data_IF_433604922012
#
_entry.id   IF_433604922012
#
_cell.length_a   1.000
_cell.length_b   1.000
_cell.length_c   1.000
_cell.angle_alpha   90.00
_cell.angle_beta   90.00
_cell.angle_gamma   90.00
#
_symmetry.space_group_name_H-M   'P 1'
#
loop_
_entity.id
_entity.type
_entity.pdbx_description
1 polymer ?
#
# COMPACT_ATOMS: atom_id res chain seq x y z
N UNK A 1 8.04 21.14 14.73
CA UNK A 1 7.37 20.31 13.96
C UNK A 1 6.07 20.02 14.68
N UNK A 2 5.67 19.16 15.60
CA UNK A 2 4.63 18.95 16.02
C UNK A 2 3.47 19.68 16.01
N UNK A 3 3.77 21.01 16.75
CA UNK A 3 2.95 22.55 16.41
C UNK A 3 2.30 22.52 14.63
N UNK A 4 3.57 22.78 14.50
CA UNK A 4 3.11 22.88 12.26
C UNK A 4 2.22 22.20 11.74
N UNK A 5 2.26 20.50 12.14
CA UNK A 5 1.86 19.41 12.32
C UNK A 5 0.24 19.95 12.31
N UNK A 6 0.09 19.76 13.64
CA UNK A 6 -1.10 20.26 14.26
C UNK A 6 -2.31 21.24 13.46
N UNK A 7 -1.06 22.43 13.64
CA UNK A 7 -1.60 23.45 13.07
C UNK A 7 -1.98 23.52 12.04
N UNK A 8 -1.60 23.04 11.22
CA UNK A 8 -2.15 23.06 9.76
C UNK A 8 -2.80 21.84 9.25
N UNK A 9 -3.45 20.87 10.27
CA UNK A 9 -3.94 19.82 9.94
C UNK A 9 -3.11 19.06 8.83
N UNK A 10 -1.80 18.39 8.72
CA UNK A 10 -1.06 17.47 7.97
C UNK A 10 -1.41 16.20 8.18
N UNK A 11 -2.03 14.84 7.40
CA UNK A 11 -2.01 14.02 7.28
C UNK A 11 -0.37 13.13 7.18
N UNK A 12 -0.13 12.57 8.13
CA UNK A 12 1.29 11.94 8.66
C UNK A 12 1.61 10.61 8.30
N UNK A 13 2.16 10.75 7.94
CA UNK A 13 2.95 9.01 7.23
C UNK A 13 3.85 9.07 7.38
N UNK A 14 3.93 7.32 9.01
CA UNK A 14 5.47 7.24 9.72
C UNK A 14 5.74 6.32 8.71
N UNK A 15 6.72 6.30 8.83
CA UNK A 15 7.93 5.23 8.24
C UNK A 15 8.57 4.23 9.55
N UNK A 16 7.50 2.92 9.94
CA UNK A 16 7.69 2.12 11.14
C UNK A 16 7.07 0.70 10.66
N UNK A 17 8.42 -0.51 10.55
CA UNK A 17 8.02 -1.67 9.83
C UNK A 17 6.86 -2.73 10.95
N UNK A 18 7.61 -2.36 12.23
CA UNK A 18 6.75 -3.65 13.20
C UNK A 18 7.85 -3.01 14.78
N UNK A 19 7.10 -4.53 15.38
CA UNK A 19 8.32 -4.23 16.78
C UNK A 19 9.66 -4.38 16.66
N UNK A 20 10.73 -4.28 17.62
CA UNK A 20 12.22 -4.16 17.75
C UNK A 20 12.36 -4.46 16.97
N UNK A 21 12.53 -6.61 16.37
CA UNK A 21 13.23 -6.73 15.86
C UNK A 21 13.46 -6.62 14.16
N UNK A 22 11.49 -6.60 14.34
CA UNK A 22 11.16 -6.03 12.61
C UNK A 22 11.92 -5.08 12.02
N UNK A 23 11.78 -3.52 12.70
CA UNK A 23 12.39 -2.42 12.67
C UNK A 23 13.71 -2.64 12.70
N UNK A 24 14.66 -3.23 12.77
CA UNK A 24 16.02 -2.87 13.05
C UNK A 24 16.28 -4.29 12.57
N UNK A 25 15.92 -4.94 11.49
CA UNK A 25 16.13 -5.85 10.18
C UNK A 25 16.28 -4.86 8.84
N UNK A 26 15.57 -3.75 8.52
CA UNK A 26 15.19 -3.09 7.64
C UNK A 26 15.62 -1.65 7.54
N UNK A 27 15.56 -0.80 9.17
CA UNK A 27 15.88 0.38 8.99
C UNK A 27 17.08 0.70 10.48
N UNK A 28 18.13 0.89 9.92
CA UNK A 28 19.64 0.70 11.05
C UNK A 28 19.77 2.47 10.75
N UNK A 29 20.45 2.69 11.23
CA UNK A 29 21.15 4.28 10.64
C UNK A 29 22.40 4.12 9.73
N UNK A 30 22.64 5.12 9.11
CA UNK A 30 24.14 4.66 8.43
C UNK A 30 25.31 4.25 9.31
N UNK A 31 25.53 4.56 10.39
CA UNK A 31 26.79 3.61 11.70
C UNK A 31 26.37 2.38 11.59
N UNK A 32 24.94 1.60 11.22
CA UNK A 32 24.73 0.25 11.80
C UNK A 32 23.83 0.13 12.89
N UNK A 33 23.64 1.15 13.44
CA UNK A 33 22.96 1.05 15.21
C UNK A 33 21.50 0.96 14.70
N UNK A 34 20.61 0.13 15.58
CA UNK A 34 19.25 0.31 15.81
C UNK A 34 18.78 1.89 15.81
N UNK A 35 17.22 1.39 15.40
CA UNK A 35 16.26 2.58 15.20
C UNK A 35 15.15 2.70 15.89
N UNK A 36 14.36 1.17 16.41
CA UNK A 36 13.53 0.83 17.22
C UNK A 36 12.76 1.66 18.05
N UNK A 37 14.27 2.30 19.01
CA UNK A 37 13.25 2.42 20.60
C UNK A 37 13.33 4.29 20.43
N UNK A 38 14.07 5.21 19.27
CA UNK A 38 13.90 6.35 18.68
C UNK A 38 12.64 6.45 17.81
N UNK A 39 12.76 5.29 17.17
CA UNK A 39 11.05 6.07 16.16
C UNK A 39 9.59 5.31 16.92
N UNK A 40 10.39 4.27 17.72
CA UNK A 40 8.44 3.46 18.55
C UNK A 40 8.16 4.89 19.39
N UNK A 41 9.43 5.27 20.49
CA UNK A 41 9.05 6.66 21.16
C UNK A 41 8.71 7.82 20.44
N UNK A 42 8.92 8.13 19.17
CA UNK A 42 8.65 9.30 18.25
C UNK A 42 7.29 8.64 17.23
N UNK A 43 7.00 7.74 17.36
CA UNK A 43 5.45 7.31 16.71
C UNK A 43 4.49 6.61 17.75
N UNK A 44 4.52 6.82 19.44
CA UNK A 44 3.67 7.32 20.46
C UNK A 44 3.60 8.69 20.77
N UNK A 45 4.36 9.42 20.54
CA UNK A 45 4.45 11.06 20.44
C UNK A 45 3.24 11.85 19.78
N UNK A 46 3.45 11.08 18.35
CA UNK A 46 2.60 11.57 17.23
C UNK A 46 1.27 11.24 17.15
N UNK A 47 0.98 9.74 17.47
CA UNK A 47 -0.33 9.10 17.81
C UNK A 47 -1.07 10.01 18.57
N UNK A 48 -0.26 10.68 19.63
CA UNK A 48 -1.18 11.55 21.21
C UNK A 48 -1.13 12.79 20.45
N UNK A 49 -0.29 12.84 19.12
CA UNK A 49 -0.86 14.68 18.27
C UNK A 49 -1.94 14.22 17.27
N UNK A 50 -1.83 13.24 16.61
CA UNK A 50 -2.48 13.30 15.23
C UNK A 50 -3.03 11.53 15.09
N UNK A 51 -3.98 10.89 15.87
CA UNK A 51 -4.54 9.97 15.86
C UNK A 51 -4.37 9.08 14.89
N UNK A 52 -4.82 9.85 13.35
CA UNK A 52 -4.87 9.30 12.42
C UNK A 52 -3.40 9.28 11.28
N UNK A 53 -2.44 9.13 12.40
CA UNK A 53 -1.57 8.63 11.66
C UNK A 53 -1.10 7.46 11.51
N UNK A 54 -0.61 7.59 9.97
CA UNK A 54 -0.47 6.46 8.98
C UNK A 54 1.11 5.61 9.33
N UNK A 55 0.61 4.22 9.74
CA UNK A 55 2.00 3.38 9.51
C UNK A 55 2.30 3.02 8.17
N UNK A 56 3.64 3.49 7.89
CA UNK A 56 4.01 2.48 6.05
C UNK A 56 5.12 1.64 6.57
N UNK A 57 4.66 0.27 6.92
CA UNK A 57 5.67 -0.82 6.65
C UNK A 57 6.09 -1.17 5.14
N UNK A 58 7.05 -1.70 5.15
CA UNK A 58 8.08 -2.47 4.00
C UNK A 58 7.90 -3.86 4.33
N UNK A 59 7.74 -4.21 3.60
CA UNK A 59 7.90 -6.06 3.40
C UNK A 59 9.08 -6.61 2.64
N UNK A 60 10.49 -7.17 3.63
CA UNK A 60 11.23 -7.54 2.78
C UNK A 60 11.12 -8.78 2.80
N UNK A 61 12.41 -9.77 2.18
CA UNK A 61 11.98 -11.51 2.28
C UNK A 61 12.39 -11.40 3.95
N UNK A 62 13.30 -10.69 4.39
CA UNK A 62 13.55 -11.17 6.06
C UNK A 62 12.87 -10.70 6.95
N UNK A 63 11.60 -9.72 6.95
CA UNK A 63 10.76 -9.21 7.82
C UNK A 63 9.28 -10.21 7.08
N UNK A 64 9.11 -11.04 6.07
CA UNK A 64 8.21 -11.28 5.75
C UNK A 64 7.44 -12.21 6.65
N UNK A 65 8.26 -13.25 7.03
CA UNK A 65 7.77 -14.25 8.68
C UNK A 65 7.10 -13.20 9.51
N UNK A 66 7.23 -12.57 9.52
CA UNK A 66 6.34 -11.64 10.77
C UNK A 66 5.32 -10.91 10.52
N UNK A 67 4.55 -10.96 8.95
CA UNK A 67 4.09 -9.42 9.12
C UNK A 67 2.61 -9.64 9.24
N UNK A 68 1.95 -10.52 9.65
CA UNK A 68 0.81 -10.31 10.39
C UNK A 68 1.48 -9.84 12.12
N UNK A 69 2.59 -10.54 12.75
CA UNK A 69 2.50 -10.00 14.11
C UNK A 69 3.15 -8.74 13.98
N UNK A 70 4.21 -7.85 12.96
CA UNK A 70 4.39 -6.68 12.99
C UNK A 70 3.08 -5.93 12.80
N UNK A 71 1.76 -5.67 12.02
CA UNK A 71 0.58 -5.25 11.92
C UNK A 71 -0.01 -5.54 13.34
N UNK A 72 0.07 -6.67 14.10
CA UNK A 72 -0.98 -6.62 15.38
C UNK A 72 0.12 -5.79 16.37
N UNK A 73 1.61 -5.58 16.32
CA UNK A 73 2.47 -4.73 17.18
C UNK A 73 2.30 -3.42 16.60
N UNK A 74 1.78 -2.82 15.71
CA UNK A 74 1.46 -1.74 15.18
C UNK A 74 0.14 -1.54 15.47
N UNK A 75 -1.15 -2.10 15.51
CA UNK A 75 -2.13 -2.00 15.73
C UNK A 75 -2.22 -1.93 17.49
N UNK A 76 -1.77 -2.64 18.19
CA UNK A 76 -1.63 -2.42 19.31
C UNK A 76 -0.95 -0.72 20.11
N UNK A 77 0.24 -0.90 19.06
CA UNK A 77 0.71 0.64 19.36
C UNK A 77 -0.29 1.68 19.22
N UNK A 78 -1.41 1.79 18.60
CA UNK A 78 -1.99 2.71 18.38
C UNK A 78 -2.45 3.21 16.90
N UNK A 79 -2.40 2.58 15.69
CA UNK A 79 -2.51 2.72 14.56
C UNK A 79 -3.59 1.70 14.06
N UNK A 80 -3.98 3.19 13.35
CA UNK A 80 -5.62 2.07 13.16
C UNK A 80 -5.63 1.74 11.07
N UNK A 81 -4.25 2.86 10.66
CA UNK A 81 -4.15 2.98 9.16
C UNK A 81 -2.91 2.41 8.58
N UNK A 82 -2.47 1.28 8.51
CA UNK A 82 -1.59 0.48 8.19
C UNK A 82 -1.29 0.25 7.13
N UNK A 83 -0.54 0.61 6.05
CA UNK A 83 0.10 0.32 4.78
C UNK A 83 1.49 -0.13 4.43
N UNK A 84 0.99 -1.42 4.18
CA UNK A 84 2.02 -2.42 3.52
C UNK A 84 2.77 -2.31 2.03
N UNK A 85 3.80 -1.98 2.11
CA UNK A 85 4.55 -2.05 1.37
C UNK A 85 5.29 -2.96 0.94
N UNK A 86 5.46 -3.83 -0.44
CA UNK A 86 6.29 -4.73 -1.02
C UNK A 86 7.61 -4.32 -1.50
N UNK A 87 8.64 -4.92 -1.01
CA UNK A 87 10.00 -4.28 -1.84
C UNK A 87 9.88 -5.24 -2.82
N UNK A 88 9.65 -4.69 -4.41
CA UNK A 88 9.94 -5.65 -5.36
C UNK A 88 11.15 -5.80 -6.08
N UNK A 89 12.26 -5.26 -5.13
CA UNK A 89 13.41 -5.28 -6.08
C UNK A 89 14.27 -6.42 -5.24
N UNK A 90 13.44 -6.96 -4.06
CA UNK A 90 14.17 -8.30 -3.96
C UNK A 90 14.16 -9.57 -4.69
N UNK A 91 15.22 -10.27 -4.35
CA UNK A 91 14.90 -11.65 -4.69
C UNK A 91 14.08 -12.67 -4.85
N UNK A 92 12.39 -12.15 -5.18
CA UNK A 92 11.55 -13.15 -4.37
C UNK A 92 11.24 -14.08 -5.37
N UNK A 93 10.98 -15.72 -4.44
CA UNK A 93 11.23 -17.14 -5.32
C UNK A 93 9.59 -17.76 -4.82
N UNK A 94 9.27 -18.92 -5.56
CA UNK A 94 7.98 -19.81 -5.44
C UNK A 94 7.83 -19.79 -4.28
N UNK A 95 8.68 -20.17 -3.74
CA UNK A 95 8.75 -20.83 -2.26
C UNK A 95 8.59 -19.46 -1.20
N UNK A 96 8.55 -18.22 -1.36
CA UNK A 96 8.22 -17.20 -0.77
C UNK A 96 6.86 -17.07 -0.82
N UNK A 97 6.22 -17.85 -1.90
CA UNK A 97 4.24 -17.62 -2.05
C UNK A 97 3.75 -18.41 -0.56
N UNK A 98 4.60 -19.51 -0.62
CA UNK A 98 4.09 -20.17 0.34
C UNK A 98 3.90 -19.53 2.14
N UNK A 99 4.74 -18.70 2.17
CA UNK A 99 5.12 -17.68 3.46
C UNK A 99 4.48 -16.75 3.09
N UNK A 100 3.76 -16.32 1.78
CA UNK A 100 2.92 -14.67 1.63
C UNK A 100 1.19 -15.27 2.20
N UNK A 101 1.07 -16.52 1.52
CA UNK A 101 -0.02 -17.20 1.85
C UNK A 101 -0.64 -17.20 3.12
N UNK A 102 0.72 -17.62 3.68
CA UNK A 102 0.42 -18.25 5.73
C UNK A 102 0.41 -16.64 6.18
N UNK A 103 1.25 -15.66 6.32
CA UNK A 103 0.94 -14.83 6.79
C UNK A 103 -0.32 -13.90 6.12
N UNK A 104 -0.98 -13.62 5.27
CA UNK A 104 -1.73 -13.37 4.61
C UNK A 104 -2.98 -14.04 5.16
N UNK A 105 -3.44 -14.97 5.41
CA UNK A 105 -3.97 -15.72 6.18
C UNK A 105 -4.33 -14.99 7.39
N UNK A 106 -2.62 -15.33 8.14
CA UNK A 106 -3.04 -14.63 9.77
C UNK A 106 -3.45 -13.05 10.24
N UNK A 107 -3.06 -12.57 8.99
CA UNK A 107 -3.39 -10.70 9.02
C UNK A 107 -4.82 -11.08 8.90
N UNK A 108 -5.33 -11.49 7.41
CA UNK A 108 -6.91 -11.35 7.47
C UNK A 108 -7.61 -11.79 8.62
N UNK A 109 -7.00 -13.15 8.97
CA UNK A 109 -7.99 -13.72 10.29
C UNK A 109 -7.75 -12.12 11.29
N UNK A 110 -6.79 -12.10 11.62
CA UNK A 110 -6.98 -10.68 12.53
C UNK A 110 -7.48 -9.57 12.03
N UNK A 111 -7.66 -9.17 10.99
CA UNK A 111 -8.58 -7.99 10.41
C UNK A 111 -9.89 -8.32 10.94
N UNK A 112 -10.44 -9.33 10.62
CA UNK A 112 -11.72 -10.17 10.51
C UNK A 112 -12.68 -10.06 11.85
N UNK A 113 -11.35 -10.50 12.97
CA UNK A 113 -11.63 -10.36 14.42
C UNK A 113 -11.64 -8.72 14.71
N UNK A 114 -10.63 -7.80 14.36
CA UNK A 114 -11.21 -6.57 14.81
C UNK A 114 -12.38 -5.89 14.13
N UNK A 115 -12.63 -6.42 12.80
CA UNK A 115 -14.01 -5.74 12.06
C UNK A 115 -15.41 -6.45 13.08
N UNK A 116 -15.37 -7.70 13.47
CA UNK A 116 -16.18 -8.43 14.32
C UNK A 116 -16.28 -7.53 15.78
N UNK A 117 -15.05 -7.23 15.80
CA UNK A 117 -15.34 -6.42 17.65
C UNK A 117 -15.82 -5.15 17.73
N UNK A 118 -16.13 -4.34 16.19
CA UNK A 118 -16.51 -3.08 16.24
C UNK A 118 -14.99 -2.33 16.61
N UNK A 119 -13.93 -2.68 16.23
CA UNK A 119 -12.55 -2.25 16.39
C UNK A 119 -12.22 -1.66 15.09
N UNK A 120 -11.84 -0.20 15.22
CA UNK A 120 -11.81 0.37 13.67
C UNK A 120 -10.24 -0.03 13.59
N UNK A 121 -9.90 -0.73 11.94
CA UNK A 121 -8.37 -0.68 11.30
C UNK A 121 -8.76 -0.66 9.90
N UNK A 122 -7.89 -0.07 9.32
CA UNK A 122 -7.69 -0.13 7.93
C UNK A 122 -6.72 -0.45 7.31
N UNK A 123 -6.41 -1.44 6.86
CA UNK A 123 -4.62 -2.01 5.98
C UNK A 123 -5.55 -1.81 4.16
N UNK A 124 -4.52 -1.49 3.18
CA UNK A 124 -5.46 -1.19 1.97
C UNK A 124 -5.12 -2.58 1.12
N UNK A 125 -4.23 -3.13 1.79
CA UNK A 125 -4.37 -4.54 1.14
C UNK A 125 -5.14 -5.38 1.18
N UNK A 126 -6.61 -5.10 2.32
CA UNK A 126 -7.76 -5.65 2.45
C UNK A 126 -8.48 -4.99 1.80
N UNK A 127 -8.68 -3.92 2.34
CA UNK A 127 -9.91 -2.78 1.64
C UNK A 127 -9.80 -2.74 0.58
N UNK A 128 -9.21 -2.54 0.26
CA UNK A 128 -9.01 -2.50 -1.59
C UNK A 128 -9.73 -3.77 -2.20
N UNK A 129 -8.99 -4.76 -1.68
CA UNK A 129 -9.80 -6.14 -2.71
C UNK A 129 -11.61 -6.16 -2.15
N UNK A 130 -11.94 -5.91 -0.94
CA UNK A 130 -12.81 -5.78 -0.25
C UNK A 130 -13.87 -5.10 -0.66
N UNK A 131 -13.48 -3.91 -1.62
CA UNK A 131 -14.28 -3.00 -2.50
C UNK A 131 -14.40 -3.46 -3.41
N UNK A 132 -13.16 -3.85 -4.08
CA UNK A 132 -13.48 -4.63 -5.84
C UNK A 132 -14.33 -6.16 -5.81
N UNK A 133 -14.41 -6.61 -4.51
CA UNK A 133 -15.51 -7.70 -4.27
C UNK A 133 -17.11 -7.06 -4.61
N UNK A 134 -17.23 -6.22 -3.56
CA UNK A 134 -18.89 -5.59 -3.62
C UNK A 134 -19.43 -5.08 -4.74
N UNK A 135 -18.27 -4.57 -5.76
CA UNK A 135 -18.41 -3.05 -6.71
C UNK A 135 -17.61 -4.30 -8.34
N UNK A 136 -17.56 -5.39 -8.24
CA UNK A 136 -16.94 -6.35 -9.41
C UNK A 136 -16.11 -5.83 -10.08
N UNK A 137 -15.51 -4.84 -9.78
CA UNK A 137 -15.01 -3.84 -10.33
C UNK A 137 -13.94 -2.94 -9.93
N UNK A 138 -12.28 -2.98 -10.25
CA UNK A 138 -11.56 -2.40 -9.83
C UNK A 138 -10.84 -1.33 -11.01
N UNK A 139 -11.38 -0.14 -10.93
CA UNK A 139 -11.14 1.03 -11.74
C UNK A 139 -9.50 1.34 -11.48
N UNK A 140 -8.57 0.46 -11.86
CA UNK A 140 -7.16 0.74 -12.07
C UNK A 140 -6.82 1.93 -12.79
N UNK A 141 -7.71 2.40 -13.49
CA UNK A 141 -7.80 3.92 -14.68
C UNK A 141 -7.40 5.15 -13.65
N UNK A 142 -8.00 4.43 -12.32
CA UNK A 142 -8.78 5.81 -11.48
C UNK A 142 -7.42 6.46 -10.70
N UNK A 143 -6.56 5.09 -9.93
CA UNK A 143 -5.62 5.46 -8.96
C UNK A 143 -4.44 5.67 -9.59
N UNK A 144 -3.43 4.90 -10.37
CA UNK A 144 -2.28 5.40 -10.66
C UNK A 144 -2.20 6.57 -11.45
N UNK A 145 -2.35 6.27 -13.25
CA UNK A 145 -2.45 6.92 -14.57
C UNK A 145 -0.95 7.52 -14.39
N UNK A 146 -0.09 6.19 -14.73
CA UNK A 146 1.22 7.03 -15.10
C UNK A 146 1.48 8.10 -15.89
N UNK A 147 1.83 8.71 -15.34
CA UNK A 147 2.29 10.49 -15.91
C UNK A 147 1.55 11.59 -16.12
N UNK A 148 0.00 10.79 -15.39
CA UNK A 148 -0.83 11.49 -16.06
C UNK A 148 -1.33 12.33 -14.51
N UNK A 149 -1.55 11.67 -12.90
CA UNK A 149 -1.77 12.18 -11.99
C UNK A 149 -0.92 12.88 -10.61
N UNK A 150 0.54 12.33 -11.50
CA UNK A 150 2.13 12.23 -10.15
C UNK A 150 2.93 13.63 -11.32
N UNK A 151 3.71 14.25 -10.68
CA UNK A 151 4.69 14.40 -11.10
C UNK A 151 5.84 14.41 -9.84
N UNK A 152 6.68 13.50 -10.10
CA UNK A 152 7.75 13.61 -9.42
C UNK A 152 9.27 14.55 -9.41
N UNK A 153 9.46 15.18 -8.78
CA UNK A 153 10.80 15.86 -8.79
C UNK A 153 11.95 15.56 -8.15
N UNK A 154 12.79 14.95 -8.71
CA UNK A 154 14.39 14.58 -9.00
C UNK A 154 15.63 15.68 -7.86
N UNK A 155 16.39 14.94 -7.24
CA UNK A 155 16.98 16.23 -6.69
C UNK A 155 18.14 16.50 -7.80
N UNK A 156 17.67 16.01 -9.00
CA UNK A 156 18.51 16.72 -10.37
C UNK A 156 17.97 17.55 -11.22
N UNK A 157 16.57 17.73 -10.55
CA UNK A 157 15.59 19.24 -11.40
C UNK A 157 15.04 18.26 -12.43
N UNK A 158 14.95 16.87 -12.72
CA UNK A 158 14.02 16.51 -13.49
C UNK A 158 12.69 15.97 -13.59
N UNK A 159 11.72 15.67 -13.71
CA UNK A 159 10.32 15.58 -13.46
C UNK A 159 10.17 14.08 -14.12
N UNK A 160 9.50 12.91 -13.02
CA UNK A 160 9.65 11.65 -13.58
C UNK A 160 7.73 11.65 -13.38
N UNK A 161 7.35 10.24 -13.99
CA UNK A 161 5.70 9.99 -13.75
C UNK A 161 5.25 9.36 -12.66
N UNK A 162 6.70 8.78 -11.56
CA UNK A 162 6.40 7.97 -10.53
C UNK A 162 7.54 8.40 -9.67
N UNK A 163 7.87 8.34 -8.18
CA UNK A 163 8.82 8.08 -7.42
C UNK A 163 9.53 7.76 -7.36
N UNK A 164 9.05 5.79 -7.92
CA UNK A 164 10.14 4.82 -8.04
C UNK A 164 10.73 5.03 -9.69
N UNK A 165 10.58 5.93 -10.47
CA UNK A 165 11.33 5.97 -11.62
C UNK A 165 12.36 7.35 -11.31
N UNK A 166 12.51 7.92 -10.20
CA UNK A 166 13.61 9.00 -10.13
C UNK A 166 14.69 8.38 -10.11
N UNK A 167 15.33 9.05 -11.23
CA UNK A 167 16.83 8.78 -11.33
C UNK A 167 17.16 8.43 -12.62
N UNK A 168 15.99 7.31 -13.29
CA UNK A 168 15.81 6.33 -14.39
C UNK A 168 15.46 7.93 -15.48
N UNK A 169 16.79 7.88 -16.20
CA UNK A 169 16.79 8.99 -17.25
C UNK A 169 15.65 8.38 -18.59
N UNK A 170 15.26 7.42 -18.65
CA UNK A 170 14.48 6.83 -19.57
C UNK A 170 12.75 7.30 -19.32
N UNK A 171 12.62 7.83 -18.26
CA UNK A 171 11.79 7.83 -17.91
C UNK A 171 11.75 9.28 -17.67
N UNK A 172 12.14 10.35 -17.48
CA UNK A 172 11.96 12.12 -17.42
C UNK A 172 10.77 12.53 -18.57
N UNK A 173 10.10 13.02 -17.96
CA UNK A 173 8.99 13.90 -18.60
C UNK A 173 8.56 15.38 -18.38
N UNK A 174 10.11 15.67 -18.13
CA UNK A 174 10.41 17.87 -17.76
C UNK A 174 11.48 18.00 -17.00
N UNK A 175 11.46 19.30 -16.82
CA UNK A 175 12.50 19.56 -15.93
C UNK A 175 12.22 20.88 -15.41
N UNK A 176 12.34 21.28 -13.83
CA UNK A 176 12.31 22.79 -13.65
C UNK A 176 12.61 23.99 -14.18
N UNK A 177 13.61 23.65 -15.59
CA UNK A 177 13.46 24.83 -16.12
C UNK A 177 12.64 24.98 -17.35
N UNK A 178 12.25 23.49 -18.13
CA UNK A 178 11.72 23.99 -19.33
C UNK A 178 10.30 23.46 -18.99
N UNK A 179 9.68 23.22 -17.86
CA UNK A 179 8.45 22.69 -17.31
C UNK A 179 8.17 20.63 -17.89
N UNK A 180 6.84 20.68 -18.16
CA UNK A 180 6.71 19.68 -18.76
C UNK A 180 6.85 19.06 -20.24
N UNK A 181 7.35 18.11 -20.39
CA UNK A 181 7.73 17.49 -21.84
C UNK A 181 6.73 16.73 -22.20
N UNK A 182 5.62 17.51 -22.87
CA UNK A 182 4.47 17.11 -23.74
C UNK A 182 4.35 15.50 -24.13
N UNK A 183 5.35 15.93 -25.19
CA UNK A 183 5.73 14.67 -26.33
C UNK A 183 5.80 13.36 -25.36
N UNK A 184 6.82 13.47 -24.59
CA UNK A 184 7.83 12.09 -23.73
C UNK A 184 6.31 11.63 -22.70
N UNK A 185 5.73 13.24 -22.25
CA UNK A 185 4.58 12.53 -21.49
C UNK A 185 3.57 11.66 -21.70
N UNK A 186 3.08 12.14 -23.26
CA UNK A 186 2.06 11.20 -23.89
C UNK A 186 2.55 9.72 -24.85
N UNK A 187 3.86 10.11 -25.23
CA UNK A 187 4.41 8.81 -25.18
C UNK A 187 4.22 7.50 -24.13
N UNK A 188 4.93 8.40 -22.97
CA UNK A 188 4.53 6.96 -21.91
C UNK A 188 3.26 6.99 -21.70
N UNK A 189 2.13 7.75 -21.78
CA UNK A 189 1.02 7.62 -21.51
C UNK A 189 0.49 6.31 -22.45
N UNK A 190 0.53 6.63 -23.16
CA UNK A 190 0.14 5.89 -24.71
C UNK A 190 0.87 4.41 -24.61
N UNK A 191 2.44 4.31 -23.91
CA UNK A 191 2.98 3.01 -23.71
C UNK A 191 2.55 2.25 -22.60
N UNK A 192 2.12 2.93 -21.72
CA UNK A 192 1.55 2.27 -20.52
C UNK A 192 0.25 1.78 -20.62
N UNK A 193 -0.42 1.90 -21.26
CA UNK A 193 -1.89 1.68 -21.69
C UNK A 193 -2.18 0.51 -22.70
N UNK A 194 -0.55 -0.39 -22.87
CA UNK A 194 -0.97 -1.45 -23.43
C UNK A 194 -1.03 -2.78 -23.09
N UNK A 195 -1.95 -3.50 -23.29
CA UNK A 195 -3.30 -4.71 -22.38
C UNK A 195 -1.40 -5.86 -22.62
N UNK A 196 -1.57 -6.25 -21.43
CA UNK A 196 -0.95 -7.67 -21.47
C UNK A 196 -1.41 -8.59 -21.81
N UNK A 197 -1.81 -9.44 -22.67
CA UNK A 197 -2.37 -10.21 -23.56
C UNK A 197 -2.61 -11.80 -21.97
N UNK A 198 -1.63 -12.06 -21.65
CA UNK A 198 -1.98 -13.16 -20.29
C UNK A 198 -2.97 -12.73 -19.29
N UNK A 199 -3.42 -11.32 -19.06
CA UNK A 199 -4.39 -10.82 -18.63
C UNK A 199 -5.73 -11.04 -19.13
N UNK A 200 -6.13 -10.48 -20.17
CA UNK A 200 -7.05 -10.26 -21.21
C UNK A 200 -7.61 -11.26 -20.47
N UNK A 201 -7.39 -12.53 -20.80
CA UNK A 201 -8.63 -13.63 -20.24
C UNK A 201 -8.40 -13.71 -19.04
N UNK A 202 -7.65 -13.50 -18.06
CA UNK A 202 -7.62 -13.90 -16.47
C UNK A 202 -9.18 -13.64 -15.93
N UNK A 203 -9.56 -14.43 -14.51
CA UNK A 203 -11.17 -14.70 -14.31
C UNK A 203 -10.93 -13.27 -13.33
N UNK A 204 -9.52 -12.33 -12.25
CA UNK A 204 -9.63 -11.91 -11.93
C UNK A 204 -9.05 -10.31 -12.41
N UNK A 205 -8.94 -10.03 -13.97
CA UNK A 205 -8.30 -8.74 -14.36
C UNK A 205 -9.12 -7.90 -14.26
N UNK A 206 -10.11 -7.52 -13.58
CA UNK A 206 -10.66 -6.66 -13.12
C UNK A 206 -11.09 -6.33 -11.90
N UNK A 207 -10.27 -6.83 -11.34
CA UNK A 207 -9.73 -6.74 -9.69
C UNK A 207 -8.74 -6.74 -9.46
N UNK A 208 -7.69 -6.96 -10.47
CA UNK A 208 -6.52 -6.97 -10.27
C UNK A 208 -5.40 -5.90 -10.72
N UNK A 209 -4.27 -5.12 -10.03
CA UNK A 209 -3.24 -4.27 -9.63
C UNK A 209 -2.18 -4.89 -10.58
N UNK A 210 -2.54 -5.36 -11.90
CA UNK A 210 -1.44 -5.65 -13.01
C UNK A 210 -0.84 -4.41 -13.79
N UNK A 211 -2.08 -3.57 -13.71
CA UNK A 211 -1.57 -1.93 -14.64
C UNK A 211 -0.49 -1.46 -13.93
N UNK A 212 0.13 -1.46 -12.72
CA UNK A 212 0.73 -0.89 -11.70
C UNK A 212 2.27 -0.89 -12.77
N UNK A 213 2.41 0.17 -13.52
CA UNK A 213 3.59 0.24 -14.44
C UNK A 213 4.98 -0.22 -13.64
N UNK A 214 5.05 0.75 -12.50
CA UNK A 214 6.53 0.99 -11.34
C UNK A 214 6.41 -0.14 -11.05
N UNK A 215 5.46 -1.46 -10.41
CA UNK A 215 5.53 -2.38 -9.97
C UNK A 215 6.10 -3.43 -10.68
N UNK A 216 5.70 -3.09 -12.28
CA UNK A 216 5.65 -4.34 -13.57
C UNK A 216 7.22 -4.16 -13.46
N UNK A 217 7.45 -2.60 -13.70
CA UNK A 217 9.35 -2.51 -14.02
C UNK A 217 10.21 -2.87 -12.93
N UNK A 218 9.95 -2.37 -11.82
CA UNK A 218 10.77 -2.91 -10.61
C UNK A 218 11.17 -4.38 -10.29
N UNK A 219 10.52 -5.23 -11.18
CA UNK A 219 10.16 -6.91 -11.23
C UNK A 219 10.99 -7.41 -12.55
N UNK A 220 10.26 -7.05 -13.74
CA UNK A 220 10.64 -7.10 -15.21
C UNK A 220 11.44 -6.36 -16.15
N UNK A 221 11.15 -4.73 -15.17
CA UNK A 221 12.28 -4.26 -16.17
C UNK A 221 11.53 -3.33 -17.71
N UNK A 222 10.07 -4.10 -17.33
CA UNK A 222 9.33 -3.48 -18.43
C UNK A 222 8.11 -3.08 -17.78
N UNK A 223 7.24 -2.12 -17.87
CA UNK A 223 6.05 -1.36 -17.58
C UNK A 223 4.84 -2.22 -17.89
N UNK A 224 4.52 -2.79 -18.91
CA UNK A 224 3.49 -3.49 -18.99
C UNK A 224 3.51 -5.29 -18.75
N UNK A 225 4.88 -5.69 -18.70
CA UNK A 225 4.91 -7.09 -18.31
C UNK A 225 5.09 -7.40 -16.91
N UNK A 226 3.63 -7.85 -16.66
CA UNK A 226 3.34 -8.50 -15.09
C UNK A 226 3.90 -9.42 -15.03
N UNK A 227 4.81 -9.63 -13.44
CA UNK A 227 6.02 -10.74 -13.06
C UNK A 227 4.91 -11.92 -12.34
N UNK A 228 4.98 -12.73 -12.44
CA UNK A 228 4.69 -14.16 -11.67
C UNK A 228 3.96 -14.21 -10.31
N UNK A 229 5.01 -12.99 -9.41
CA UNK A 229 4.94 -13.05 -7.87
C UNK A 229 3.33 -12.14 -8.03
N UNK A 230 3.78 -10.91 -9.04
CA UNK A 230 2.87 -10.39 -8.68
C UNK A 230 1.42 -11.01 -8.87
N UNK A 231 1.45 -11.64 -9.93
CA UNK A 231 0.14 -12.29 -10.50
C UNK A 231 -0.61 -13.12 -9.32
N UNK A 232 0.45 -13.74 -8.27
CA UNK A 232 -0.29 -14.95 -7.61
C UNK A 232 -0.18 -14.47 -6.20
N UNK A 233 0.44 -13.01 -5.92
CA UNK A 233 -0.04 -12.40 -4.74
C UNK A 233 -1.48 -11.95 -4.90
N UNK A 234 -1.71 -11.31 -5.94
CA UNK A 234 -3.11 -10.79 -6.10
C UNK A 234 -4.03 -11.54 -6.29
N UNK A 235 -3.95 -12.97 -6.86
CA UNK A 235 -4.99 -14.52 -6.25
C UNK A 235 -5.24 -14.61 -4.85
N UNK A 236 -3.94 -14.81 -4.53
CA UNK A 236 -4.12 -14.90 -2.75
C UNK A 236 -5.00 -14.15 -1.96
N UNK A 237 -4.28 -12.73 -2.43
CA UNK A 237 -4.87 -11.71 -1.60
C UNK A 237 -6.42 -11.87 -2.29
N UNK A 238 -7.30 -11.59 -3.06
CA UNK A 238 -8.09 -11.78 -3.66
C UNK A 238 -9.15 -13.01 -2.75
N UNK A 239 -8.54 -14.49 -3.30
CA UNK A 239 -8.99 -15.30 -2.60
C UNK A 239 -9.38 -15.20 -1.39
N UNK A 240 -8.24 -15.04 -0.39
CA UNK A 240 -8.72 -14.84 1.35
C UNK A 240 -9.66 -13.58 1.50
N UNK A 241 -9.86 -12.71 1.09
CA UNK A 241 -10.81 -11.66 1.30
C UNK A 241 -11.67 -12.04 1.00
N UNK A 242 -12.15 -12.18 -0.32
CA UNK A 242 -13.67 -12.66 -0.57
C UNK A 242 -14.01 -13.72 0.82
N UNK A 243 -13.41 -14.95 0.90
CA UNK A 243 -13.94 -15.77 1.44
C UNK A 243 -14.37 -15.11 3.09
N UNK A 244 -13.05 -13.96 3.77
CA UNK A 244 -13.47 -12.90 4.52
C UNK A 244 -14.67 -12.47 4.72
N UNK A 245 -15.08 -11.16 3.39
CA UNK A 245 -15.70 -10.88 2.89
C UNK A 245 -17.33 -11.50 3.29
N UNK A 246 -17.31 -12.36 2.27
CA UNK A 246 -18.45 -13.50 2.65
C UNK A 246 -19.05 -13.60 3.59
N UNK A 247 -17.65 -13.95 4.98
CA UNK A 247 -18.43 -14.57 6.49
C UNK A 247 -19.05 -12.90 7.34
N UNK A 248 -18.35 -12.04 6.80
CA UNK A 248 -18.78 -11.19 7.70
C UNK A 248 -20.03 -10.27 7.34
N UNK A 249 -20.44 -10.70 5.80
CA UNK A 249 -22.06 -10.03 5.31
C UNK A 249 -22.74 -10.87 6.15
N UNK A 250 -22.67 -12.74 6.00
CA UNK A 250 -23.41 -13.86 6.48
C UNK A 250 -23.81 -13.26 7.72
N UNK A 251 -22.75 -12.77 8.65
CA UNK A 251 -22.35 -12.48 10.09
C UNK A 251 -23.28 -11.17 10.61
N UNK A 252 -23.57 -10.30 8.86
CA UNK A 252 -23.94 -9.20 9.16
C UNK A 252 -23.15 -8.54 10.49
N UNK A 253 -22.29 -7.93 10.34
CA UNK A 253 -21.20 -7.57 10.97
C UNK A 253 -21.46 -6.13 10.95
N UNK A 254 -22.16 -5.39 11.99
CA UNK A 254 -22.14 -3.65 11.75
C UNK A 254 -21.20 -2.84 11.58
N UNK A 255 -19.93 -3.09 11.77
CA UNK A 255 -18.55 -2.22 11.29
C UNK A 255 -18.10 -2.68 9.97
N UNK A 256 -18.75 -3.66 9.27
CA UNK A 256 -18.58 -4.14 7.87
C UNK A 256 -19.46 -3.49 7.13
N UNK A 257 -20.32 -3.55 7.47
CA UNK A 257 -21.89 -2.98 6.45
C UNK A 257 -21.56 -1.54 6.57
N UNK A 258 -21.45 -0.68 7.49
CA UNK A 258 -20.83 0.88 7.64
C UNK A 258 -19.97 1.19 7.05
N UNK A 259 -18.87 0.15 7.40
CA UNK A 259 -17.40 0.79 6.04
C UNK A 259 -17.90 0.46 4.48
N UNK A 260 -18.05 -0.11 3.94
CA UNK A 260 -18.42 -0.87 3.09
C UNK A 260 -19.73 -0.73 2.16
N UNK A 261 -20.79 -0.66 2.81
CA UNK A 261 -22.17 -0.55 2.06
C UNK A 261 -23.04 0.98 2.39
N UNK A 262 -22.53 1.65 3.18
CA UNK A 262 -23.00 3.04 3.54
C UNK A 262 -22.22 3.79 3.05
N UNK A 263 -23.02 4.62 1.96
CA UNK A 263 -22.82 5.85 0.96
C UNK A 263 -21.67 7.18 1.55
N UNK A 264 -22.20 7.08 3.02
CA UNK A 264 -22.06 8.40 3.18
C UNK A 264 -20.74 7.51 4.57
N UNK A 265 -20.40 6.55 4.73
CA UNK A 265 -18.85 6.47 5.78
C UNK A 265 -17.89 6.31 4.78
N UNK A 266 -17.21 7.40 4.79
CA UNK A 266 -16.30 7.91 4.65
C UNK A 266 -14.86 7.83 5.51
N UNK A 267 -13.69 6.63 5.13
CA UNK A 267 -13.03 6.81 5.79
C UNK A 267 -12.39 7.38 6.32
N UNK A 268 -11.60 8.74 5.60
CA UNK A 268 -11.30 9.76 5.59
C UNK A 268 -11.72 10.84 6.89
N UNK A 269 -13.31 10.97 6.36
CA UNK A 269 -14.14 11.71 7.16
C UNK A 269 -14.04 11.28 8.97
N UNK A 270 -13.59 9.56 8.82
CA UNK A 270 -13.71 9.14 10.08
C UNK A 270 -12.28 9.68 11.06
N UNK A 271 -11.01 9.84 9.54
CA UNK A 271 -9.91 10.36 10.58
C UNK A 271 -10.17 12.09 11.18
N UNK A 272 -10.99 12.63 10.19
CA UNK A 272 -11.63 14.12 10.07
C UNK A 272 -12.18 14.19 11.39
N UNK A 273 -13.57 13.11 12.11
CA UNK A 273 -14.65 13.56 12.65
C UNK A 273 -13.59 12.79 14.14
N UNK A 274 -13.10 11.96 14.27
CA UNK A 274 -12.08 11.44 15.16
C UNK A 274 -11.15 13.00 15.69
N UNK A 275 -11.39 14.12 15.88
CA UNK A 275 -10.49 14.88 16.11
C UNK A 275 -11.20 15.93 17.73
N UNK A 276 -12.35 15.17 18.02
CA UNK A 276 -13.15 15.65 19.44
C UNK A 276 -12.18 14.75 20.53
#
# INVERSE_FOLDING_TARGET
MINLIKENEFIVAYSIDGGKLVQNLNRITADGKETFDIVEKNAKKMLNVVKTTIAMAVITKNNLKYLAESVKYLYDTGFRYINLLFDYTQNWKDEDLITIKDQYSKLINFYEEKIMNEENINIPLIDEKVNTYIKDNYNCNKDCQLGIRHVNVGTDGNFYPCVQFVGNNKYIIGNCENGIDFDARAKLIKESKKENDICKDCAINKRCKHTCACKNYMITKDINEVSPLVCETEKITIELVDKMAERLYKKKSKLFLQKYYNKSYNIINQYINNRG
#
